data_IF_108128963364
#
_entry.id   IF_108128963364
#
_cell.length_a   1.000
_cell.length_b   1.000
_cell.length_c   1.000
_cell.angle_alpha   90.00
_cell.angle_beta   90.00
_cell.angle_gamma   90.00
#
_symmetry.space_group_name_H-M   'P 1'
#
loop_
_entity.id
_entity.type
_entity.pdbx_description
1 polymer ?
#
# COMPACT_ATOMS: atom_id res chain seq x y z
N UNK A 1 -24.64 82.31 7.57
CA UNK A 1 -25.15 81.05 7.20
C UNK A 1 -23.80 80.27 7.36
N UNK A 2 -23.63 79.92 7.78
CA UNK A 2 -22.29 79.17 8.92
C UNK A 2 -21.85 77.93 8.31
N UNK A 3 -21.55 77.20 7.31
CA UNK A 3 -20.87 75.75 6.82
C UNK A 3 -20.32 74.94 8.33
N UNK A 4 -21.13 74.32 8.54
CA UNK A 4 -20.97 72.86 10.00
C UNK A 4 -19.39 72.72 9.39
N UNK A 5 -18.28 72.68 10.26
CA UNK A 5 -17.33 72.00 10.36
C UNK A 5 -17.43 70.78 10.59
N UNK A 6 -17.16 69.62 9.79
CA UNK A 6 -16.85 68.22 9.90
C UNK A 6 -15.87 67.75 10.96
N UNK A 7 -16.32 67.84 12.03
CA UNK A 7 -14.88 67.55 13.32
C UNK A 7 -14.36 66.57 12.44
N UNK A 8 -13.00 66.26 12.38
CA UNK A 8 -12.26 65.11 11.83
C UNK A 8 -11.68 64.40 13.12
N UNK A 9 -12.68 63.20 13.60
CA UNK A 9 -12.42 61.99 14.35
C UNK A 9 -11.09 61.28 13.79
N UNK A 10 -9.99 61.87 14.85
CA UNK A 10 -8.79 61.12 14.65
C UNK A 10 -8.51 59.93 15.26
N UNK A 11 -8.10 59.20 14.26
CA UNK A 11 -8.04 57.28 14.72
C UNK A 11 -6.98 57.50 16.02
N UNK A 12 -7.21 56.58 16.88
CA UNK A 12 -6.47 56.51 18.09
C UNK A 12 -5.64 55.50 18.00
N UNK A 13 -4.15 55.45 18.35
CA UNK A 13 -3.03 54.84 17.96
C UNK A 13 -3.47 53.51 18.67
N UNK A 14 -4.22 53.40 19.67
CA UNK A 14 -5.03 51.98 20.25
C UNK A 14 -5.80 51.52 19.52
N UNK A 15 -6.60 51.73 18.70
CA UNK A 15 -7.29 51.24 17.33
C UNK A 15 -6.57 50.50 16.37
N UNK A 16 -5.76 51.21 16.17
CA UNK A 16 -4.16 50.63 15.49
C UNK A 16 -3.78 49.44 15.72
N UNK A 17 -3.31 49.76 17.01
CA UNK A 17 -2.81 48.36 17.50
C UNK A 17 -3.53 47.24 17.88
N UNK A 18 -5.14 47.55 18.15
CA UNK A 18 -5.99 46.24 18.47
C UNK A 18 -6.37 45.89 16.82
N UNK A 19 -6.06 46.64 15.92
CA UNK A 19 -6.53 46.23 14.18
C UNK A 19 -4.85 45.10 13.74
N UNK A 20 -4.30 45.43 14.33
CA UNK A 20 -2.97 44.74 13.99
C UNK A 20 -2.81 43.79 14.53
N UNK A 21 -3.56 43.96 15.57
CA UNK A 21 -3.21 41.86 17.09
C UNK A 21 -4.30 41.12 16.38
N UNK A 22 -5.27 41.92 15.89
CA UNK A 22 -6.72 40.67 15.59
C UNK A 22 -6.16 40.46 14.06
N UNK A 23 -5.86 41.16 13.20
CA UNK A 23 -4.73 41.01 11.98
C UNK A 23 -4.18 39.57 12.13
N UNK A 24 -3.13 39.88 13.10
CA UNK A 24 -2.02 38.84 13.35
C UNK A 24 -2.75 37.85 13.36
N UNK A 25 -3.26 38.04 14.83
CA UNK A 25 -4.53 36.33 15.11
C UNK A 25 -4.95 35.71 13.86
N UNK A 26 -5.26 36.62 13.47
CA UNK A 26 -5.93 36.01 11.79
C UNK A 26 -5.36 35.39 10.95
N UNK A 27 -4.28 36.15 10.29
CA UNK A 27 -3.22 35.40 9.77
C UNK A 27 -2.57 34.32 10.18
N UNK A 28 -2.59 34.46 11.75
CA UNK A 28 -1.29 33.17 11.89
C UNK A 28 -2.68 31.97 12.14
N UNK A 29 -3.99 32.00 12.18
CA UNK A 29 -4.69 30.81 12.34
C UNK A 29 -4.88 30.17 10.82
N UNK A 30 -5.06 31.29 10.05
CA UNK A 30 -5.07 31.02 8.40
C UNK A 30 -3.56 30.33 8.07
N UNK A 31 -2.21 30.45 8.29
CA UNK A 31 -1.16 29.72 8.05
C UNK A 31 -1.35 28.27 8.80
N UNK A 32 -1.57 28.65 9.90
CA UNK A 32 -1.56 27.15 10.35
C UNK A 32 -2.18 25.87 9.93
N UNK A 33 -3.46 25.98 8.71
CA UNK A 33 -3.86 25.32 7.86
C UNK A 33 -3.37 24.61 6.67
N UNK A 34 -2.26 25.90 6.19
CA UNK A 34 -1.38 25.29 5.13
C UNK A 34 -0.44 23.96 5.41
N UNK A 35 -0.13 23.83 6.39
CA UNK A 35 0.42 22.23 6.78
C UNK A 35 -0.98 20.87 6.51
N UNK A 36 -1.91 21.71 7.36
CA UNK A 36 -2.60 20.12 7.66
C UNK A 36 -3.26 20.10 6.03
N UNK A 37 -4.11 21.05 5.14
CA UNK A 37 -4.16 20.98 3.91
C UNK A 37 -3.13 20.10 3.23
N UNK A 38 -1.80 20.34 3.07
CA UNK A 38 -0.85 19.73 3.00
C UNK A 38 -0.16 18.57 3.05
N UNK A 39 -0.76 17.99 4.52
CA UNK A 39 -0.88 16.58 4.57
C UNK A 39 -2.07 15.54 4.07
N UNK A 40 -2.94 16.38 4.04
CA UNK A 40 -4.51 15.91 3.34
C UNK A 40 -4.29 15.56 2.11
N UNK A 41 -3.80 16.42 1.51
CA UNK A 41 -3.53 16.44 0.04
C UNK A 41 -2.86 15.26 -0.59
N UNK A 42 -1.61 15.16 0.23
CA UNK A 42 -0.60 14.18 -0.28
C UNK A 42 -1.28 12.86 0.00
N UNK A 43 -2.08 12.52 1.37
CA UNK A 43 -2.86 11.49 1.78
C UNK A 43 -3.83 10.98 0.86
N UNK A 44 -4.41 11.88 0.24
CA UNK A 44 -5.60 11.86 -0.82
C UNK A 44 -4.63 11.24 -2.29
N UNK A 45 -3.54 12.12 -2.71
CA UNK A 45 -2.78 11.63 -4.24
C UNK A 45 -2.54 10.32 -3.90
N UNK A 46 -1.93 9.78 -2.81
CA UNK A 46 -1.18 8.51 -2.42
C UNK A 46 -2.23 7.56 -2.45
N UNK A 47 -3.50 7.90 -2.05
CA UNK A 47 -5.25 6.90 -2.06
C UNK A 47 -5.24 6.56 -3.36
N UNK A 48 -5.67 7.88 -4.20
CA UNK A 48 -5.58 7.56 -5.23
C UNK A 48 -5.55 7.03 -6.30
N UNK A 49 -4.14 7.32 -6.45
CA UNK A 49 -2.87 6.85 -7.15
C UNK A 49 -2.69 4.90 -6.53
N UNK A 50 -3.14 4.98 -5.76
CA UNK A 50 -2.95 3.22 -5.41
C UNK A 50 -4.60 2.43 -5.94
N UNK A 51 -4.99 3.20 -6.15
CA UNK A 51 -6.53 2.57 -6.50
C UNK A 51 -6.52 2.68 -7.97
N UNK A 52 -5.83 3.24 -8.48
CA UNK A 52 -5.25 3.67 -10.38
C UNK A 52 -3.90 2.29 -10.32
N UNK A 53 -3.55 2.46 -9.47
CA UNK A 53 -2.46 1.52 -9.32
C UNK A 53 -3.08 -0.18 -9.25
N UNK A 54 -3.79 -0.34 -8.05
CA UNK A 54 -4.51 -1.77 -8.00
C UNK A 54 -5.48 -2.17 -8.63
N UNK A 55 -6.35 -1.22 -9.54
CA UNK A 55 -6.81 -1.25 -10.80
C UNK A 55 -6.37 -2.20 -12.14
N UNK A 56 -5.24 -1.37 -11.95
CA UNK A 56 -4.15 -1.68 -13.53
C UNK A 56 -3.96 -3.13 -13.14
N UNK A 57 -3.06 -2.99 -11.43
CA UNK A 57 -2.28 -4.21 -11.29
C UNK A 57 -3.67 -5.47 -11.98
N UNK A 58 -4.68 -5.71 -11.41
CA UNK A 58 -6.04 -7.18 -11.51
C UNK A 58 -6.16 -7.25 -12.88
N UNK A 59 -6.18 -5.83 -13.67
CA UNK A 59 -6.21 -6.18 -15.26
C UNK A 59 -4.75 -6.91 -15.72
N UNK A 60 -3.51 -6.55 -15.44
CA UNK A 60 -2.34 -7.13 -15.29
C UNK A 60 -2.09 -8.67 -15.36
N UNK A 61 -2.57 -9.09 -14.10
CA UNK A 61 -3.01 -10.10 -13.59
C UNK A 61 -3.87 -11.30 -14.97
N UNK A 62 -4.95 -10.39 -14.85
CA UNK A 62 -5.67 -11.68 -15.84
C UNK A 62 -4.82 -11.28 -17.16
N UNK A 63 -4.73 -10.29 -18.01
CA UNK A 63 -3.84 -10.14 -19.22
C UNK A 63 -2.50 -11.25 -19.00
N UNK A 64 -2.01 -11.41 -18.21
CA UNK A 64 -0.92 -11.90 -17.99
C UNK A 64 -0.83 -13.52 -17.90
N UNK A 65 -1.90 -13.65 -17.36
CA UNK A 65 -2.58 -15.70 -17.09
C UNK A 65 -2.28 -16.22 -15.93
N UNK A 66 -2.33 -14.81 -14.75
CA UNK A 66 -2.21 -15.46 -13.66
C UNK A 66 -2.76 -15.60 -12.93
N UNK A 67 -4.31 -15.88 -13.48
CA UNK A 67 -5.91 -16.21 -13.04
C UNK A 67 -5.74 -17.65 -14.12
N UNK A 68 -4.66 -18.52 -14.63
CA UNK A 68 -4.41 -20.18 -14.95
C UNK A 68 -3.94 -20.75 -14.62
N UNK A 69 -4.24 -21.57 -13.59
CA UNK A 69 -3.94 -22.41 -13.06
C UNK A 69 -2.29 -23.44 -13.98
N UNK A 70 -2.17 -23.08 -15.03
CA UNK A 70 -1.27 -24.00 -16.03
C UNK A 70 -0.26 -23.07 -16.14
N UNK A 71 -0.62 -21.87 -15.63
CA UNK A 71 0.45 -20.54 -16.34
C UNK A 71 1.69 -20.45 -14.97
N UNK A 72 0.70 -21.17 -13.46
CA UNK A 72 1.29 -21.27 -12.58
C UNK A 72 2.02 -22.23 -11.88
N UNK A 73 3.82 -22.08 -11.16
CA UNK A 73 4.29 -22.77 -10.50
C UNK A 73 3.91 -22.84 -9.36
N UNK A 74 4.00 -23.91 -8.52
CA UNK A 74 3.33 -24.35 -7.30
C UNK A 74 1.39 -23.70 -6.96
N UNK A 75 0.72 -24.41 -6.99
CA UNK A 75 -0.75 -23.91 -7.40
C UNK A 75 -1.49 -24.70 -6.32
N UNK A 76 -0.57 -24.85 -5.23
CA UNK A 76 -1.24 -24.50 -3.69
C UNK A 76 -1.62 -23.85 -2.80
N UNK A 77 -2.79 -23.45 -2.88
CA UNK A 77 -3.44 -21.91 -2.15
C UNK A 77 -3.01 -22.38 -0.39
N UNK A 78 -2.48 -21.35 0.11
CA UNK A 78 -2.40 -19.67 -0.13
C UNK A 78 -1.45 -19.17 -0.88
N UNK A 79 -1.40 -18.48 -2.40
CA UNK A 79 -0.58 -18.07 -3.11
C UNK A 79 -0.04 -16.76 -3.15
N UNK A 80 1.03 -16.71 -3.35
CA UNK A 80 1.55 -15.02 -3.23
C UNK A 80 2.02 -14.72 -4.90
N UNK A 81 1.85 -13.92 -5.57
CA UNK A 81 2.78 -13.17 -6.38
C UNK A 81 3.29 -11.94 -6.25
N UNK A 82 4.79 -11.98 -6.20
CA UNK A 82 5.28 -10.90 -5.50
C UNK A 82 6.73 -10.63 -6.67
N UNK A 83 6.16 -10.30 -7.28
CA UNK A 83 7.31 -10.17 -8.04
C UNK A 83 8.22 -9.32 -8.48
N UNK A 84 8.67 -8.70 -6.85
CA UNK A 84 9.76 -8.00 -6.28
C UNK A 84 10.52 -9.11 -5.43
N UNK A 85 9.83 -9.82 -4.57
CA UNK A 85 10.34 -10.64 -3.86
C UNK A 85 11.28 -11.73 -4.43
N UNK A 86 10.32 -11.76 -5.80
CA UNK A 86 11.58 -13.31 -6.52
C UNK A 86 12.91 -13.02 -6.88
N UNK A 87 13.08 -11.63 -6.55
CA UNK A 87 14.77 -11.62 -6.48
C UNK A 87 15.25 -11.74 -5.50
N UNK A 88 14.66 -10.94 -3.87
CA UNK A 88 15.08 -11.00 -3.14
C UNK A 88 14.83 -11.73 -1.67
N UNK A 89 14.84 -12.96 -2.18
CA UNK A 89 14.93 -14.21 -1.32
C UNK A 89 13.65 -13.84 0.09
N UNK A 90 12.52 -13.05 -0.40
CA UNK A 90 11.19 -12.46 0.91
C UNK A 90 10.89 -13.80 1.11
N UNK A 91 10.63 -14.17 2.05
CA UNK A 91 10.36 -15.14 2.82
C UNK A 91 8.66 -14.49 3.16
N UNK A 92 7.83 -15.05 2.52
CA UNK A 92 6.22 -14.41 3.31
C UNK A 92 5.69 -15.30 4.13
N UNK A 93 5.66 -15.28 4.78
CA UNK A 93 5.02 -16.22 5.84
C UNK A 93 3.81 -16.62 5.88
N UNK A 94 3.25 -17.68 5.29
CA UNK A 94 2.00 -18.16 5.15
C UNK A 94 1.38 -18.42 3.91
N UNK A 95 1.86 -18.22 2.83
CA UNK A 95 1.98 -18.00 1.14
C UNK A 95 3.30 -19.12 0.65
N UNK A 96 2.40 -19.55 -0.11
CA UNK A 96 3.88 -20.53 -1.37
C UNK A 96 3.73 -18.69 -2.39
N UNK A 97 4.96 -19.16 -2.94
CA UNK A 97 5.29 -18.31 -3.76
C UNK A 97 4.75 -18.63 -5.13
N UNK A 98 4.40 -18.26 -6.11
CA UNK A 98 3.79 -18.60 -7.54
C UNK A 98 4.70 -17.29 -8.41
N UNK A 99 5.29 -18.53 -9.36
CA UNK A 99 5.97 -18.19 -10.58
C UNK A 99 5.37 -18.51 -11.63
N UNK A 100 4.90 -17.41 -12.38
CA UNK A 100 4.96 -17.66 -13.95
C UNK A 100 5.77 -18.66 -14.84
N UNK A 101 5.76 -19.97 -15.22
CA UNK A 101 5.82 -20.84 -16.18
C UNK A 101 6.21 -19.96 -17.88
N UNK A 102 7.51 -20.08 -18.28
CA UNK A 102 8.62 -19.69 -19.21
C UNK A 102 7.58 -19.03 -19.86
N UNK A 103 6.39 -19.62 -20.01
CA UNK A 103 5.64 -19.08 -21.67
C UNK A 103 4.33 -18.36 -21.43
N UNK A 104 4.51 -17.85 -19.80
CA UNK A 104 3.25 -17.22 -19.30
C UNK A 104 1.82 -17.75 -19.65
N UNK A 105 1.04 -17.01 -20.36
CA UNK A 105 -0.22 -17.41 -20.72
C UNK A 105 -0.30 -18.33 -21.80
N UNK A 106 0.64 -18.26 -22.20
CA UNK A 106 1.22 -19.81 -23.46
C UNK A 106 1.23 -20.65 -22.79
N UNK A 107 2.01 -20.82 -21.73
CA UNK A 107 2.63 -21.99 -20.67
C UNK A 107 1.44 -23.26 -20.73
N UNK A 108 1.85 -24.82 -20.75
CA UNK A 108 1.51 -25.39 -20.96
C UNK A 108 1.60 -26.10 -19.31
N UNK A 109 0.53 -27.07 -19.08
CA UNK A 109 0.57 -27.28 -17.25
C UNK A 109 2.17 -27.97 -17.73
N UNK A 110 2.89 -28.75 -18.20
CA UNK A 110 4.35 -29.24 -18.32
C UNK A 110 5.72 -28.15 -18.14
N UNK A 111 5.17 -27.05 -18.60
CA UNK A 111 6.43 -26.17 -18.79
C UNK A 111 7.26 -26.02 -17.89
N UNK A 112 8.88 -26.28 -17.80
CA UNK A 112 9.37 -25.82 -16.99
C UNK A 112 8.70 -23.89 -16.16
N UNK A 113 8.76 -24.51 -14.57
CA UNK A 113 8.74 -22.49 -14.03
C UNK A 113 10.07 -22.09 -14.71
N UNK A 114 9.22 -20.81 -15.32
CA UNK A 114 10.26 -19.79 -15.54
C UNK A 114 11.63 -20.08 -14.76
N UNK A 115 12.96 -20.06 -15.72
CA UNK A 115 14.20 -19.88 -14.94
C UNK A 115 14.53 -18.67 -13.36
N UNK A 116 14.82 -19.09 -12.50
CA UNK A 116 14.59 -17.58 -11.27
C UNK A 116 16.43 -17.21 -11.24
N UNK A 117 16.46 -16.33 -11.68
CA UNK A 117 15.17 -15.19 -11.51
C UNK A 117 15.01 -14.72 -12.81
N UNK A 118 13.45 -14.67 -12.96
CA UNK A 118 12.41 -14.60 -14.46
C UNK A 118 12.76 -13.76 -14.99
N UNK A 119 13.73 -12.37 -14.76
CA UNK A 119 13.90 -11.71 -15.48
C UNK A 119 15.02 -10.90 -14.95
N UNK A 120 16.15 -10.63 -14.83
CA UNK A 120 16.98 -9.30 -14.33
C UNK A 120 15.76 -7.90 -13.23
N UNK A 121 16.82 -7.69 -11.91
CA UNK A 121 15.75 -6.90 -11.21
C UNK A 121 15.60 -6.29 -11.80
N UNK A 122 16.34 -4.86 -12.51
CA UNK A 122 15.50 -3.33 -13.38
C UNK A 122 14.27 -4.23 -14.09
N UNK A 123 14.32 -5.06 -14.99
CA UNK A 123 13.56 -5.62 -15.98
C UNK A 123 11.94 -5.97 -14.62
N UNK A 124 11.76 -6.59 -14.45
CA UNK A 124 10.91 -6.76 -13.02
C UNK A 124 10.12 -5.91 -12.97
N UNK A 125 11.19 -4.84 -12.12
CA UNK A 125 10.37 -3.62 -11.77
C UNK A 125 9.47 -2.74 -13.06
N UNK A 126 9.48 -2.94 -14.10
CA UNK A 126 9.02 -2.30 -15.42
C UNK A 126 7.57 -3.21 -15.23
N UNK A 127 7.05 -3.81 -14.62
CA UNK A 127 5.81 -4.89 -14.84
C UNK A 127 5.25 -4.47 -13.59
N UNK A 128 5.46 -3.83 -12.82
CA UNK A 128 5.24 -3.87 -10.89
C UNK A 128 4.91 -2.35 -10.73
N UNK A 129 5.67 -1.62 -10.87
CA UNK A 129 5.92 -0.04 -10.98
C UNK A 129 4.69 0.55 -11.68
N UNK A 130 4.07 1.28 -11.12
CA UNK A 130 3.22 2.70 -11.60
C UNK A 130 3.80 3.35 -12.86
N UNK A 131 3.42 3.15 -14.14
CA UNK A 131 3.85 4.25 -15.04
C UNK A 131 3.11 5.37 -14.96
N UNK A 132 2.41 5.89 -14.11
CA UNK A 132 1.80 7.66 -13.69
C UNK A 132 2.44 7.97 -12.82
N UNK A 133 3.26 7.52 -11.82
CA UNK A 133 4.51 8.49 -11.32
C UNK A 133 5.52 8.87 -11.86
N UNK A 134 4.72 9.94 -13.04
CA UNK A 134 6.24 10.61 -14.00
C UNK A 134 6.99 11.22 -12.72
N UNK A 135 8.25 11.01 -12.84
CA UNK A 135 9.26 11.82 -12.65
C UNK A 135 9.61 12.94 -13.20
N UNK A 136 9.61 14.41 -12.35
CA UNK A 136 10.24 15.61 -13.10
C UNK A 136 11.41 16.06 -12.18
N UNK A 137 12.46 16.76 -13.34
CA UNK A 137 13.80 17.30 -13.02
C UNK A 137 13.03 19.04 -12.42
N UNK A 138 13.31 18.71 -10.94
CA UNK A 138 13.06 20.21 -10.79
C UNK A 138 14.11 21.20 -10.48
N UNK A 139 14.03 21.95 -11.24
CA UNK A 139 15.83 23.13 -10.91
C UNK A 139 15.40 23.74 -9.56
N UNK A 140 16.95 23.63 -9.26
CA UNK A 140 17.39 24.38 -7.89
C UNK A 140 17.17 25.71 -7.77
N UNK A 141 16.68 26.40 -8.72
CA UNK A 141 16.18 27.98 -9.37
C UNK A 141 15.20 27.61 -9.29
N UNK A 142 14.44 28.86 -9.19
CA UNK A 142 13.00 29.68 -9.61
C UNK A 142 12.99 29.71 -11.08
N UNK A 143 13.77 30.37 -11.56
CA UNK A 143 14.24 30.87 -12.91
C UNK A 143 13.92 29.66 -14.37
N UNK A 144 13.44 28.16 -13.84
CA UNK A 144 13.64 27.47 -14.73
C UNK A 144 12.25 26.71 -14.43
N UNK A 145 11.79 26.12 -15.47
CA UNK A 145 10.39 25.42 -15.53
C UNK A 145 10.58 24.03 -15.30
N UNK A 146 9.91 23.21 -14.51
CA UNK A 146 9.64 21.97 -14.52
C UNK A 146 9.70 21.19 -16.00
N UNK A 147 10.49 20.66 -16.01
CA UNK A 147 10.61 19.65 -17.01
C UNK A 147 10.27 17.82 -16.82
N UNK A 148 10.00 16.77 -17.66
CA UNK A 148 10.30 15.92 -17.37
C UNK A 148 10.86 15.01 -17.68
N UNK A 149 11.74 14.17 -16.27
CA UNK A 149 12.67 13.13 -16.83
C UNK A 149 12.84 12.12 -17.71
N UNK A 150 13.58 11.90 -18.64
CA UNK A 150 13.63 10.87 -19.44
C UNK A 150 14.82 10.38 -19.35
N UNK A 151 14.41 8.69 -19.34
CA UNK A 151 15.77 7.94 -19.06
C UNK A 151 15.46 7.18 -20.38
N UNK A 152 17.20 6.85 -21.16
CA UNK A 152 17.04 6.12 -22.72
C UNK A 152 15.64 6.62 -23.37
N UNK A 153 15.59 7.82 -23.89
CA UNK A 153 14.38 8.25 -24.55
C UNK A 153 12.82 7.78 -24.39
N UNK A 154 12.82 7.12 -23.24
CA UNK A 154 11.30 6.48 -22.24
C UNK A 154 10.82 7.58 -21.08
N UNK A 155 9.99 8.23 -21.17
CA UNK A 155 9.53 9.04 -19.45
C UNK A 155 9.82 7.90 -18.66
N UNK A 156 10.78 9.01 -17.38
CA UNK A 156 10.88 8.50 -16.21
C UNK A 156 9.82 8.34 -15.17
N UNK A 157 9.77 7.35 -14.50
CA UNK A 157 8.86 7.01 -13.52
C UNK A 157 10.11 7.04 -12.17
N UNK A 158 9.06 7.94 -11.34
CA UNK A 158 9.91 7.52 -9.58
C UNK A 158 9.29 6.28 -9.26
N UNK A 159 8.49 5.49 -9.76
CA UNK A 159 8.42 4.43 -9.29
C UNK A 159 7.81 3.84 -7.91
N UNK A 160 7.32 5.32 -6.95
CA UNK A 160 6.99 4.74 -5.53
C UNK A 160 5.86 3.75 -5.25
N UNK A 161 4.87 3.75 -6.16
CA UNK A 161 4.18 2.88 -6.89
C UNK A 161 4.35 1.31 -6.54
N UNK A 162 4.30 -0.07 -6.17
CA UNK A 162 4.39 -0.99 -6.69
C UNK A 162 3.03 -1.88 -6.02
N UNK A 163 3.26 -3.09 -6.98
CA UNK A 163 1.98 -3.92 -5.55
C UNK A 163 2.17 -5.42 -5.80
N UNK A 164 1.59 -6.13 -5.06
CA UNK A 164 1.44 -7.75 -5.09
C UNK A 164 0.39 -8.17 -4.85
N UNK A 165 0.22 -9.61 -5.26
CA UNK A 165 -1.41 -10.38 -5.29
C UNK A 165 -0.91 -11.46 -4.39
N UNK A 166 -2.35 -11.63 -4.27
CA UNK A 166 -2.53 -13.28 -3.50
C UNK A 166 -3.91 -13.71 -4.22
N UNK A 167 -3.51 -15.12 -4.51
CA UNK A 167 -4.97 -15.84 -4.69
C UNK A 167 -4.79 -17.48 -3.20
N UNK A 168 -6.27 -16.82 -2.75
CA UNK A 168 -6.35 -17.43 -1.68
C UNK A 168 -8.07 -18.30 -2.05
N UNK A 169 -8.04 -19.73 -1.97
CA UNK A 169 -9.03 -20.71 -1.76
C UNK A 169 -9.67 -20.15 -0.34
N UNK A 170 -10.92 -20.75 -0.51
CA UNK A 170 -11.55 -20.48 0.92
C UNK A 170 -11.13 -21.96 1.50
N UNK A 171 -11.77 -22.77 0.85
CA UNK A 171 -10.89 -24.52 1.64
C UNK A 171 -9.69 -24.85 1.92
N UNK A 172 -8.62 -24.17 0.72
CA UNK A 172 -7.36 -23.89 0.65
C UNK A 172 -7.04 -25.26 -0.11
N UNK A 173 -5.81 -26.10 0.21
CA UNK A 173 -5.92 -26.86 -1.20
C UNK A 173 -5.16 -26.78 -2.44
N UNK A 174 -4.98 -27.51 -3.34
CA UNK A 174 -4.22 -27.51 -5.03
C UNK A 174 -5.68 -26.92 -5.70
N UNK A 175 -4.81 -25.37 -6.71
CA UNK A 175 -6.09 -24.71 -7.22
C UNK A 175 -6.12 -25.65 -8.41
N UNK A 176 -7.98 -26.11 -9.02
CA UNK A 176 -8.12 -26.42 -10.17
C UNK A 176 -9.00 -25.35 -10.99
N UNK A 177 -8.51 -25.36 -12.29
CA UNK A 177 -9.98 -24.82 -13.42
C UNK A 177 -11.06 -24.75 -12.56
N UNK A 178 -12.11 -23.19 -12.58
CA UNK A 178 -12.80 -23.16 -12.64
C UNK A 178 -13.36 -23.59 -10.74
N UNK A 179 -12.42 -23.07 -10.39
CA UNK A 179 -12.14 -22.68 -8.75
C UNK A 179 -12.67 -21.14 -8.50
N UNK A 180 -13.69 -20.98 -7.65
CA UNK A 180 -14.00 -19.43 -6.91
C UNK A 180 -12.51 -19.60 -6.46
N UNK A 181 -11.47 -18.49 -6.09
CA UNK A 181 -10.40 -17.77 -5.58
C UNK A 181 -10.86 -16.65 -5.11
N UNK A 182 -10.27 -16.29 -4.17
CA UNK A 182 -10.36 -14.43 -3.82
C UNK A 182 -8.99 -14.09 -3.93
N UNK A 183 -8.98 -12.95 -5.10
CA UNK A 183 -7.39 -12.35 -5.96
C UNK A 183 -7.63 -10.98 -4.50
N UNK A 184 -6.25 -10.56 -4.21
CA UNK A 184 -6.32 -9.60 -3.68
C UNK A 184 -4.97 -9.06 -4.20
N UNK A 185 -5.32 -7.13 -3.73
CA UNK A 185 -4.13 -7.02 -4.50
C UNK A 185 -4.08 -5.92 -3.85
N UNK A 186 -2.37 -5.98 -3.11
CA UNK A 186 -2.28 -5.09 -2.29
C UNK A 186 -0.86 -4.17 -2.75
N UNK A 187 -1.27 -2.82 -2.78
CA UNK A 187 -0.74 -1.64 -3.07
C UNK A 187 0.32 -1.37 -2.22
N UNK A 188 1.38 -0.79 -2.27
CA UNK A 188 2.55 -0.16 -1.68
C UNK A 188 3.05 1.13 -1.99
N UNK A 189 3.71 2.17 -0.96
CA UNK A 189 3.92 3.12 -1.54
C UNK A 189 5.72 3.29 -0.79
N UNK A 190 6.83 3.40 -1.90
CA UNK A 190 8.09 3.35 -1.73
C UNK A 190 8.58 2.07 -1.19
N UNK A 191 7.82 0.62 -1.24
CA UNK A 191 8.03 -0.38 -0.87
C UNK A 191 9.66 -0.65 -1.05
N UNK A 192 10.04 -0.72 -0.03
CA UNK A 192 11.66 -1.71 -0.12
C UNK A 192 11.78 -3.09 -0.79
N UNK A 193 12.51 -4.00 -1.50
CA UNK A 193 12.36 -4.76 -2.35
C UNK A 193 12.71 -5.77 -1.10
N UNK A 194 13.13 -5.86 -0.56
CA UNK A 194 13.63 -7.15 0.54
C UNK A 194 12.84 -6.63 1.71
N UNK A 195 11.28 -6.30 2.16
CA UNK A 195 10.65 -6.16 3.12
C UNK A 195 9.94 -7.49 2.86
N UNK A 196 9.76 -8.34 3.78
CA UNK A 196 8.99 -9.10 4.61
C UNK A 196 8.15 -8.68 5.67
N UNK A 197 6.81 -9.20 5.78
CA UNK A 197 5.53 -9.03 6.60
C UNK A 197 6.30 -9.12 7.92
N UNK A 198 6.22 -8.14 8.82
CA UNK A 198 6.76 -8.21 10.35
C UNK A 198 5.86 -8.30 11.12
N UNK A 199 6.21 -9.74 11.48
CA UNK A 199 5.11 -10.49 12.99
C UNK A 199 4.76 -9.59 13.77
N UNK A 200 3.53 -9.31 14.12
CA UNK A 200 2.98 -9.07 15.08
C UNK A 200 2.66 -9.29 16.13
N UNK A 201 1.94 -10.97 16.09
CA UNK A 201 2.28 -11.90 17.09
C UNK A 201 0.56 -12.76 17.40
N UNK A 202 0.47 -13.10 17.60
CA UNK A 202 -0.74 -13.99 17.87
C UNK A 202 -2.10 -12.90 18.41
N UNK A 203 -3.08 -13.28 17.71
CA UNK A 203 -4.23 -12.16 18.43
C UNK A 203 -4.84 -12.72 19.42
N UNK A 204 -5.23 -11.72 19.90
CA UNK A 204 -5.98 -12.63 21.20
C UNK A 204 -7.00 -11.59 21.55
N UNK A 205 -8.52 -12.21 21.01
CA UNK A 205 -9.75 -11.29 20.96
C UNK A 205 -9.80 -10.68 22.62
N UNK A 206 -9.95 -9.17 23.12
CA UNK A 206 -10.72 -8.74 23.97
C UNK A 206 -12.22 -8.66 23.88
N UNK A 207 -13.01 -9.01 25.31
CA UNK A 207 -14.20 -9.29 25.20
C UNK A 207 -15.02 -7.67 24.49
N UNK A 208 -14.42 -7.12 23.19
CA UNK A 208 -14.76 -5.96 23.02
C UNK A 208 -15.45 -6.28 21.35
N UNK A 209 -15.98 -5.67 20.69
CA UNK A 209 -16.27 -6.46 19.57
C UNK A 209 -15.47 -6.83 18.14
N UNK A 210 -14.45 -6.06 18.11
CA UNK A 210 -13.50 -6.16 16.67
C UNK A 210 -11.88 -6.26 17.40
N UNK A 211 -11.88 -5.81 18.99
CA UNK A 211 -10.44 -5.60 19.13
C UNK A 211 -9.46 -6.48 19.62
N UNK A 212 -8.49 -6.95 19.31
CA UNK A 212 -7.39 -7.74 20.31
C UNK A 212 -6.18 -7.10 20.19
N UNK A 213 -5.37 -7.64 20.93
CA UNK A 213 -3.74 -7.32 21.70
C UNK A 213 -2.67 -8.12 20.72
N UNK A 214 -2.26 -7.61 20.47
CA UNK A 214 -0.63 -8.49 19.82
C UNK A 214 0.51 -8.13 20.19
N UNK A 215 1.03 -9.17 20.27
CA UNK A 215 2.20 -8.85 21.20
C UNK A 215 3.77 -9.07 20.73
N UNK A 216 4.37 -7.87 21.07
CA UNK A 216 5.49 -7.81 19.65
C UNK A 216 6.75 -9.36 20.38
N UNK A 217 7.45 -8.50 19.34
CA UNK A 217 9.04 -9.38 19.80
C UNK A 217 9.52 -8.84 20.51
N UNK A 218 10.42 -9.25 21.86
CA UNK A 218 11.03 -8.75 22.61
C UNK A 218 11.97 -7.81 22.37
N UNK A 219 12.39 -7.16 21.26
CA UNK A 219 12.57 -5.95 20.83
C UNK A 219 11.73 -4.58 20.58
N UNK A 220 11.88 -3.88 21.89
CA UNK A 220 11.18 -2.82 21.77
C UNK A 220 10.75 -2.27 19.86
N UNK A 221 11.41 -2.05 19.27
CA UNK A 221 10.95 -1.55 18.02
C UNK A 221 10.48 -2.66 16.75
N UNK A 222 10.03 -2.82 15.96
CA UNK A 222 9.05 -3.69 14.93
C UNK A 222 10.34 -3.42 13.80
N UNK A 223 11.07 -1.98 13.24
CA UNK A 223 11.85 -1.84 12.71
C UNK A 223 13.18 -0.45 13.38
N UNK A 224 14.06 -0.86 13.14
CA UNK A 224 15.15 -0.38 13.37
C UNK A 224 15.34 1.03 12.82
N UNK A 225 15.17 1.84 13.19
CA UNK A 225 15.22 3.58 12.79
C UNK A 225 13.92 4.23 12.32
N UNK A 226 12.77 3.32 12.30
CA UNK A 226 11.18 3.68 12.18
C UNK A 226 10.40 3.27 13.25
N UNK A 227 9.30 4.72 13.63
CA UNK A 227 8.71 4.41 14.58
C UNK A 227 7.09 3.28 14.20
N UNK A 228 6.95 2.95 15.63
CA UNK A 228 6.11 1.60 15.28
C UNK A 228 4.44 2.18 14.51
N UNK A 229 4.45 3.60 15.25
CA UNK A 229 3.08 4.35 14.89
C UNK A 229 3.00 4.91 13.48
N UNK A 230 4.16 4.73 12.35
CA UNK A 230 4.87 4.52 11.32
C UNK A 230 4.63 3.14 10.36
N UNK A 231 4.48 2.21 11.06
CA UNK A 231 4.27 0.69 10.82
C UNK A 231 2.84 0.54 10.88
N UNK A 232 1.96 0.72 11.93
CA UNK A 232 0.94 0.76 11.92
C UNK A 232 0.23 1.96 12.56
N UNK A 233 -0.88 2.05 11.49
CA UNK A 233 -1.84 2.90 11.58
C UNK A 233 -3.03 2.51 11.36
N UNK A 234 -4.00 3.55 11.55
CA UNK A 234 -5.10 3.62 10.97
C UNK A 234 -4.90 3.18 9.03
N UNK A 235 -6.18 2.67 8.36
CA UNK A 235 -5.29 2.88 6.80
C UNK A 235 -3.89 2.24 6.70
N UNK A 236 -3.13 1.98 7.47
CA UNK A 236 -2.75 0.64 6.88
C UNK A 236 -3.36 -1.01 6.36
N UNK A 237 -2.24 -2.15 6.24
CA UNK A 237 -2.69 -2.95 6.09
C UNK A 237 -1.73 -4.02 6.63
N UNK A 238 -2.67 -5.27 6.89
CA UNK A 238 -1.70 -5.97 7.60
C UNK A 238 -2.52 -7.91 7.12
N UNK A 239 -1.40 -8.43 7.30
CA UNK A 239 -1.96 -10.07 6.67
C UNK A 239 -2.19 -10.90 7.45
N UNK A 240 -3.34 -11.55 7.93
CA UNK A 240 -3.30 -12.55 8.70
C UNK A 240 -3.40 -13.95 8.31
N UNK A 241 -2.97 -14.77 9.36
CA UNK A 241 -2.17 -15.85 8.74
C UNK A 241 -3.40 -17.01 9.10
N UNK A 242 -4.78 -16.89 9.02
CA UNK A 242 -5.65 -18.25 8.99
C UNK A 242 -6.97 -17.47 8.93
N UNK A 243 -7.80 -17.71 7.76
CA UNK A 243 -7.75 -17.87 6.42
C UNK A 243 -6.41 -16.55 6.18
N UNK A 244 -5.52 -17.03 5.32
CA UNK A 244 -4.50 -15.88 4.63
C UNK A 244 -5.18 -14.88 4.01
N UNK A 245 -5.30 -13.97 4.57
CA UNK A 245 -5.96 -12.90 3.86
C UNK A 245 -5.11 -11.18 4.43
N UNK A 246 -5.08 -10.65 3.08
CA UNK A 246 -4.63 -8.75 3.06
C UNK A 246 -6.27 -8.10 4.09
N UNK A 247 -5.75 -7.78 5.06
CA UNK A 247 -6.90 -6.91 5.59
C UNK A 247 -6.51 -5.59 5.59
N UNK A 248 -7.55 -4.49 5.69
CA UNK A 248 -7.45 -2.86 5.80
C UNK A 248 -7.27 -2.82 7.96
N UNK A 249 -6.92 -2.20 8.58
CA UNK A 249 -6.67 -1.40 9.46
C UNK A 249 -7.67 -0.70 9.75
N UNK A 250 -8.69 -0.91 10.38
CA UNK A 250 -9.34 0.35 10.73
C UNK A 250 -9.25 1.49 11.81
N UNK A 251 -8.71 0.95 13.13
CA UNK A 251 -7.91 1.37 14.16
C UNK A 251 -7.10 0.70 14.68
N UNK A 252 -6.08 1.25 14.97
CA UNK A 252 -4.39 0.99 15.54
C UNK A 252 -4.52 2.12 16.62
N UNK A 253 -4.36 1.29 18.19
CA UNK A 253 -3.63 1.89 19.27
C UNK A 253 -2.33 1.43 19.81
N UNK A 254 -1.30 1.93 19.82
CA UNK A 254 -0.05 1.42 20.49
C UNK A 254 -0.23 1.47 21.56
N UNK A 255 0.04 0.55 22.31
CA UNK A 255 0.28 0.46 24.05
C UNK A 255 1.50 1.32 24.43
N UNK A 256 1.81 2.14 25.45
CA UNK A 256 2.59 3.01 26.09
C UNK A 256 3.93 2.54 26.13
N UNK A 257 3.73 0.71 27.22
CA UNK A 257 4.58 -0.02 27.34
C UNK A 257 5.32 -0.41 26.35
N UNK A 258 5.04 -0.03 24.90
CA UNK A 258 6.09 -0.98 24.19
C UNK A 258 5.49 -2.65 23.78
N UNK A 259 5.01 -3.05 24.31
CA UNK A 259 4.50 -4.56 24.38
C UNK A 259 3.64 -4.96 23.01
N UNK A 260 3.07 -3.89 22.39
CA UNK A 260 1.75 -4.74 21.74
C UNK A 260 1.16 -3.39 21.30
N UNK A 261 0.20 -3.91 20.28
CA UNK A 261 -0.58 -2.74 19.89
C UNK A 261 -2.31 -3.58 20.00
N UNK A 262 -3.60 -2.58 19.82
CA UNK A 262 -4.68 -2.87 20.01
C UNK A 262 -4.49 -2.52 18.32
N UNK A 263 -5.03 -3.94 17.97
CA UNK A 263 -5.65 -3.42 16.23
C UNK A 263 -7.45 -3.82 16.49
N UNK A 264 -7.55 -3.42 14.92
CA UNK A 264 -9.18 -3.81 14.67
C UNK A 264 -8.58 -3.47 12.97
N UNK A 265 -9.16 -4.61 12.05
CA UNK A 265 -9.03 -4.95 11.31
C UNK A 265 -10.40 -5.20 10.17
N UNK A 266 -10.93 -4.76 9.41
CA UNK A 266 -12.02 -4.90 8.28
C UNK A 266 -12.27 -6.32 8.30
N UNK A 267 -13.33 -6.92 7.88
CA UNK A 267 -13.52 -8.50 8.05
C UNK A 267 -14.06 -8.96 8.90
N UNK A 268 -14.23 -10.61 8.88
CA UNK A 268 -14.61 -11.44 9.78
C UNK A 268 -13.74 -11.74 11.01
N UNK A 269 -14.61 -11.96 12.10
CA UNK A 269 -14.22 -11.75 13.47
C UNK A 269 -12.90 -13.14 13.33
N UNK A 270 -11.47 -12.57 13.73
CA UNK A 270 -10.52 -13.41 14.03
C UNK A 270 -10.28 -14.81 15.03
N UNK A 271 -10.11 -15.53 14.79
CA UNK A 271 -10.09 -16.56 15.75
C UNK A 271 -8.97 -16.36 16.97
N UNK A 272 -8.98 -16.59 17.96
CA UNK A 272 -7.62 -16.73 18.88
C UNK A 272 -6.49 -17.03 18.54
N UNK A 273 -5.61 -17.22 18.49
CA UNK A 273 -4.54 -17.39 18.20
C UNK A 273 -3.80 -17.14 16.77
N UNK A 274 -4.43 -16.65 15.69
CA UNK A 274 -4.45 -15.97 14.38
C UNK A 274 -2.79 -15.30 14.65
N UNK A 275 -2.10 -15.58 13.48
CA UNK A 275 -0.80 -14.42 13.19
C UNK A 275 -1.19 -13.16 12.89
N UNK A 276 -1.14 -12.51 12.88
CA UNK A 276 -1.12 -11.40 12.19
C UNK A 276 0.50 -10.30 11.94
N UNK A 277 0.73 -9.89 10.99
CA UNK A 277 1.91 -9.58 10.33
C UNK A 277 1.55 -8.34 9.99
N UNK A 278 2.19 -7.37 10.32
CA UNK A 278 2.36 -5.83 9.46
C UNK A 278 2.73 -5.84 8.56
N UNK A 279 2.16 -5.09 7.04
CA UNK A 279 2.56 -5.11 5.97
C UNK A 279 3.13 -3.05 5.55
N UNK A 280 4.03 -3.28 5.91
CA UNK A 280 4.71 -1.63 6.05
C UNK A 280 4.67 -1.20 4.78
N UNK A 281 4.68 0.23 4.56
CA UNK A 281 4.20 1.00 3.16
C UNK A 281 2.95 0.55 2.35
N UNK A 282 2.66 -0.27 2.61
CA UNK A 282 0.86 -0.87 2.11
C UNK A 282 -0.18 -0.04 2.54
N UNK A 283 -0.63 1.00 1.23
CA UNK A 283 -1.23 1.79 1.35
C UNK A 283 -3.09 1.69 1.02
N UNK A 284 -3.02 0.61 0.21
CA UNK A 284 -4.21 -0.03 -0.36
C UNK A 284 -4.85 -1.38 -0.43
N UNK A 285 -5.47 -1.92 -0.55
CA UNK A 285 -5.73 -3.71 -0.19
C UNK A 285 -7.06 -3.57 -1.23
N UNK A 286 -7.20 -4.08 -2.15
CA UNK A 286 -8.53 -4.31 -3.13
C UNK A 286 -8.55 -6.07 -3.33
N UNK A 287 -10.28 -6.39 -2.70
CA UNK A 287 -10.48 -7.61 -3.04
C UNK A 287 -11.25 -8.09 -3.77
N UNK A 288 -11.14 -9.26 -4.96
CA UNK A 288 -11.90 -9.40 -6.18
C UNK A 288 -12.22 -11.08 -5.55
N UNK A 289 -13.81 -11.85 -6.29
CA UNK A 289 -13.75 -12.94 -6.11
C UNK A 289 -13.67 -13.26 -7.60
N UNK A 290 -12.80 -14.13 -8.40
CA UNK A 290 -12.65 -14.58 -9.08
C UNK A 290 -12.32 -15.76 -9.76
N UNK A 291 -12.97 -16.64 -10.72
CA UNK A 291 -12.99 -18.15 -11.21
C UNK A 291 -11.61 -18.39 -11.76
N UNK A 292 -10.85 -19.27 -11.68
CA UNK A 292 -9.58 -19.42 -12.43
C UNK A 292 -10.31 -20.09 -13.95
N UNK A 293 -9.10 -19.43 -14.76
CA UNK A 293 -9.28 -20.08 -16.16
C UNK A 293 -8.74 -21.97 -16.02
N UNK A 294 -9.50 -22.05 -17.10
CA UNK A 294 -8.91 -23.35 -17.72
C UNK A 294 -7.27 -23.15 -18.54
N UNK A 295 -7.03 -24.46 -19.04
CA UNK A 295 -5.76 -24.75 -20.02
C UNK A 295 -6.36 -23.78 -21.15
N UNK A 296 -5.21 -23.02 -22.03
CA UNK A 296 -5.07 -22.11 -23.11
C UNK A 296 -5.45 -23.34 -23.89
N UNK A 297 -6.70 -22.82 -24.97
CA UNK A 297 -6.61 -23.63 -26.66
C UNK A 297 -5.35 -23.70 -26.76
N UNK A 298 -4.33 -22.86 -26.77
CA UNK A 298 -3.30 -22.82 -27.70
C UNK A 298 -2.20 -23.52 -26.92
N UNK A 299 -2.23 -24.54 -25.70
CA UNK A 299 -1.07 -24.79 -25.31
C UNK A 299 -0.91 -26.46 -25.84
N UNK A 300 -0.80 -26.64 -27.18
CA UNK A 300 -0.64 -27.79 -28.03
C UNK A 300 1.16 -27.82 -27.95
#
# INVERSE_FOLDING_TARGET
MTTPHSKRAGISLLEVLISIGILAVGLTSVLSFIPAGHSMAKTSFVTDQAAIVAANAMADLVSQGFLRVDSLSNVNSPVIIDPVGAFGGVVWPVFNQAILRQNGVFSDANAPPAPSPLRPAPSAWYLIRARDDISYNVPDSDAFDVTNRFIDGTRAYSGNFSWLATLTKPAGGVFTPGDEVTLAVVVFHSRDAGQSPLPLGAYNPVPAPLAGNVNWPASNQLVVGRKDSELIHANGVCLVSMPPAFRRISMAAIIDSGTGAYLECDGPLLGAGVAIYAVPDAVAVIEKTVTLEASSPYSE
#
